data_IF_995010858659
#
_entry.id   IF_995010858659
#
_cell.length_a   1.000
_cell.length_b   1.000
_cell.length_c   1.000
_cell.angle_alpha   90.00
_cell.angle_beta   90.00
_cell.angle_gamma   90.00
#
_symmetry.space_group_name_H-M   'P 1'
#
loop_
_entity.id
_entity.type
_entity.pdbx_description
1 polymer ?
#
# COMPACT_ATOMS: atom_id res chain seq x y z
N UNK A 1 13.68 -2.98 -8.31
CA UNK A 1 14.69 -2.28 -8.12
C UNK A 1 15.02 -1.55 -8.95
N UNK A 2 15.61 -0.16 -8.50
CA UNK A 2 14.92 1.05 -9.02
C UNK A 2 15.83 2.57 -9.91
N UNK A 3 15.73 2.93 -10.75
CA UNK A 3 16.48 3.70 -10.84
C UNK A 3 16.78 5.58 -10.96
N UNK A 4 17.11 6.58 -10.24
CA UNK A 4 16.90 8.14 -10.42
C UNK A 4 17.95 8.27 -10.31
N UNK A 5 18.29 9.48 -11.67
CA UNK A 5 19.11 10.48 -11.89
C UNK A 5 18.99 12.00 -11.53
N UNK A 6 20.09 12.41 -10.63
CA UNK A 6 20.14 13.93 -10.57
C UNK A 6 21.12 14.63 -10.87
N UNK A 7 20.28 15.81 -11.58
CA UNK A 7 21.88 16.89 -11.73
C UNK A 7 20.85 18.14 -11.52
N UNK A 8 22.10 18.88 -10.86
CA UNK A 8 21.89 20.21 -9.82
C UNK A 8 21.79 21.28 -10.64
N UNK A 9 20.69 22.63 -9.96
CA UNK A 9 22.03 24.19 -9.49
C UNK A 9 20.72 25.00 -9.35
N UNK A 10 20.92 25.48 -8.56
CA UNK A 10 20.17 27.04 -7.98
C UNK A 10 18.39 27.23 -7.88
N UNK A 11 17.93 27.15 -7.29
CA UNK A 11 16.67 28.23 -6.75
C UNK A 11 16.22 29.56 -7.44
N UNK A 12 15.05 29.61 -7.71
CA UNK A 12 13.93 30.37 -7.13
C UNK A 12 12.88 29.92 -6.32
N UNK A 13 12.62 30.24 -4.75
CA UNK A 13 11.71 30.09 -4.31
C UNK A 13 10.15 30.82 -4.76
N UNK A 14 9.16 30.13 -5.11
CA UNK A 14 7.91 30.87 -5.25
C UNK A 14 7.32 29.95 -4.04
N UNK A 15 6.71 30.24 -2.79
CA UNK A 15 5.87 29.27 -2.22
C UNK A 15 4.65 29.24 -2.69
N UNK A 16 3.98 28.14 -3.57
CA UNK A 16 2.67 27.79 -3.87
C UNK A 16 2.13 27.50 -2.45
N UNK A 17 0.95 27.76 -1.72
CA UNK A 17 0.68 27.54 -0.98
C UNK A 17 -0.78 26.44 -1.63
N UNK A 18 -0.47 24.97 -1.76
CA UNK A 18 -1.65 24.04 -1.60
C UNK A 18 -2.85 24.79 -1.05
N UNK A 19 -3.90 24.49 -1.43
CA UNK A 19 -5.46 25.00 -1.17
C UNK A 19 -5.61 23.08 -0.37
N UNK A 20 -6.24 23.15 0.74
CA UNK A 20 -6.93 21.68 1.61
C UNK A 20 -7.55 21.11 0.50
N UNK A 21 -7.24 19.81 0.13
CA UNK A 21 -7.77 18.66 -0.32
C UNK A 21 -9.22 18.50 0.05
N UNK A 22 -10.63 18.00 -0.33
CA UNK A 22 -11.74 18.18 0.67
C UNK A 22 -11.35 16.76 1.46
N UNK A 23 -11.68 16.62 2.45
CA UNK A 23 -11.98 15.42 3.03
C UNK A 23 -13.65 15.14 2.82
N UNK A 24 -13.93 15.52 1.97
CA UNK A 24 -15.10 15.11 1.27
C UNK A 24 -15.11 14.42 -0.21
N UNK A 25 -15.21 12.97 -0.06
CA UNK A 25 -14.94 12.43 -1.60
C UNK A 25 -15.56 12.86 -2.65
N UNK A 26 -17.60 13.50 -2.20
CA UNK A 26 -18.08 13.61 -3.73
C UNK A 26 -17.46 15.09 -4.21
N UNK A 27 -16.84 15.89 -3.38
CA UNK A 27 -16.22 17.23 -3.60
C UNK A 27 -15.29 17.01 -4.49
N UNK A 28 -14.07 15.98 -3.92
CA UNK A 28 -13.40 15.55 -4.67
C UNK A 28 -13.30 15.10 -6.26
N UNK A 29 -14.36 14.08 -6.14
CA UNK A 29 -14.64 13.73 -7.33
C UNK A 29 -15.51 14.53 -8.29
N UNK A 30 -16.34 15.84 -7.89
CA UNK A 30 -16.45 16.75 -8.80
C UNK A 30 -15.26 17.51 -9.30
N UNK A 31 -14.20 17.80 -8.42
CA UNK A 31 -12.90 18.77 -8.72
C UNK A 31 -12.65 17.64 -9.47
N UNK A 32 -12.16 16.57 -9.59
CA UNK A 32 -11.73 15.95 -11.05
C UNK A 32 -12.40 15.85 -12.39
N UNK A 33 -13.25 15.70 -11.66
CA UNK A 33 -14.76 15.64 -12.88
C UNK A 33 -15.01 16.76 -13.80
N UNK A 34 -14.80 17.31 -13.09
CA UNK A 34 -16.03 18.78 -13.51
C UNK A 34 -17.46 18.34 -12.89
N UNK A 35 -17.98 17.40 -12.35
CA UNK A 35 -19.36 16.68 -12.38
C UNK A 35 -19.42 15.65 -11.21
N UNK A 36 -20.45 15.38 -10.16
CA UNK A 36 -20.20 14.13 -9.89
C UNK A 36 -20.80 13.02 -10.79
N UNK A 37 -19.58 11.87 -10.80
CA UNK A 37 -19.99 10.35 -11.50
C UNK A 37 -20.96 9.87 -11.09
N UNK A 38 -21.15 9.84 -9.83
CA UNK A 38 -22.50 9.53 -8.75
C UNK A 38 -23.58 9.49 -9.54
N UNK A 39 -23.79 10.82 -10.05
CA UNK A 39 -25.20 11.51 -10.31
C UNK A 39 -25.72 10.92 -11.63
N UNK A 40 -24.31 10.71 -12.88
CA UNK A 40 -24.91 10.05 -14.44
C UNK A 40 -25.53 8.68 -14.55
N UNK A 41 -25.93 8.03 -13.38
CA UNK A 41 -26.53 6.71 -13.30
C UNK A 41 -27.57 6.42 -13.28
N UNK A 42 -28.26 8.02 -12.63
CA UNK A 42 -29.56 7.46 -12.39
C UNK A 42 -30.80 7.86 -13.38
N UNK A 43 -30.02 8.85 -14.70
CA UNK A 43 -31.07 9.35 -15.61
C UNK A 43 -31.90 7.81 -16.88
N UNK A 44 -31.08 6.53 -16.70
CA UNK A 44 -31.99 5.72 -17.80
C UNK A 44 -32.45 4.37 -17.15
N UNK A 45 -33.48 4.48 -17.03
CA UNK A 45 -34.38 3.61 -17.15
C UNK A 45 -36.20 3.76 -16.71
N UNK A 46 -37.01 3.34 -17.39
CA UNK A 46 -38.29 2.85 -17.45
C UNK A 46 -39.01 2.50 -18.31
N UNK A 47 -39.83 1.31 -18.32
CA UNK A 47 -40.35 0.63 -17.65
C UNK A 47 -40.59 -1.00 -18.20
N UNK A 48 -40.82 -1.97 -17.23
CA UNK A 48 -41.39 -2.88 -16.78
C UNK A 48 -41.52 -3.50 -15.91
N UNK A 49 -43.02 -3.62 -15.53
CA UNK A 49 -42.71 -5.00 -14.07
C UNK A 49 -43.45 -6.32 -14.38
N UNK A 50 -44.53 -6.68 -13.84
CA UNK A 50 -43.84 -7.75 -12.51
C UNK A 50 -43.45 -9.55 -12.49
N UNK A 51 -43.12 -9.85 -11.12
CA UNK A 51 -43.75 -10.81 -10.28
C UNK A 51 -42.52 -11.15 -9.38
N UNK A 52 -43.22 -10.73 -8.27
CA UNK A 52 -43.26 -11.78 -6.84
C UNK A 52 -42.54 -12.94 -6.39
N UNK A 53 -42.03 -12.35 -5.76
CA UNK A 53 -41.61 -13.10 -3.96
C UNK A 53 -41.37 -14.97 -3.81
N UNK A 54 -40.25 -14.59 -3.25
CA UNK A 54 -40.20 -15.60 -2.42
C UNK A 54 -38.62 -16.06 -1.64
N UNK A 55 -38.55 -15.57 -0.22
CA UNK A 55 -37.56 -16.16 0.71
C UNK A 55 -36.35 -16.84 0.07
N UNK A 56 -35.58 -15.77 0.98
CA UNK A 56 -33.70 -16.52 1.01
C UNK A 56 -33.61 -16.05 2.22
N UNK A 57 -34.53 -16.24 3.67
CA UNK A 57 -34.38 -16.19 4.68
C UNK A 57 -34.61 -17.28 5.55
N UNK A 58 -34.40 -18.73 5.15
CA UNK A 58 -34.54 -19.81 5.79
C UNK A 58 -33.30 -20.83 5.62
N UNK A 59 -31.88 -19.97 4.89
CA UNK A 59 -30.82 -21.03 4.81
C UNK A 59 -29.78 -20.74 6.19
N UNK A 60 -30.15 -19.71 7.24
CA UNK A 60 -28.70 -19.30 7.37
C UNK A 60 -28.80 -19.63 9.17
N UNK A 61 -29.76 -20.54 9.50
CA UNK A 61 -29.86 -21.09 10.88
C UNK A 61 -29.23 -22.32 10.71
N UNK A 62 -28.13 -22.76 10.08
CA UNK A 62 -28.37 -24.52 10.10
C UNK A 62 -26.67 -24.66 9.74
N UNK A 63 -25.77 -23.10 10.31
CA UNK A 63 -24.10 -23.99 10.12
C UNK A 63 -23.65 -23.55 11.35
N UNK A 64 -24.49 -22.70 12.30
CA UNK A 64 -23.27 -22.15 13.25
C UNK A 64 -24.31 -22.63 14.90
N UNK A 65 -23.90 -23.94 15.40
CA UNK A 65 -23.36 -23.65 17.13
C UNK A 65 -21.69 -24.77 16.93
N UNK A 66 -21.38 -24.15 17.87
CA UNK A 66 -19.71 -24.80 18.07
C UNK A 66 -19.93 -25.65 19.46
N UNK A 67 -19.74 -26.87 19.50
CA UNK A 67 -19.05 -28.00 20.83
C UNK A 67 -17.57 -28.37 20.58
N UNK A 68 -17.07 -28.31 21.85
CA UNK A 68 -15.53 -28.63 22.46
C UNK A 68 -15.26 -29.95 22.05
N UNK A 69 -14.06 -29.96 21.59
CA UNK A 69 -13.65 -31.29 22.66
C UNK A 69 -12.04 -31.19 22.67
N UNK A 70 -11.13 -31.51 23.90
CA UNK A 70 -9.73 -31.51 24.03
C UNK A 70 -9.05 -32.64 24.15
N UNK A 71 -7.41 -33.05 24.31
CA UNK A 71 -6.72 -33.64 24.67
C UNK A 71 -5.98 -34.75 22.97
N UNK A 72 -5.07 -34.74 22.85
CA UNK A 72 -4.16 -35.41 23.30
C UNK A 72 -2.98 -35.67 22.59
N UNK A 73 -1.60 -35.72 22.13
CA UNK A 73 -0.32 -36.74 22.21
C UNK A 73 0.22 -36.67 20.75
N UNK A 74 1.71 -36.47 20.69
CA UNK A 74 2.69 -36.50 20.67
C UNK A 74 2.64 -36.88 18.90
N UNK A 75 4.08 -36.61 18.45
CA UNK A 75 5.07 -37.33 17.58
C UNK A 75 5.74 -36.68 16.80
N UNK A 76 7.33 -36.65 17.58
CA UNK A 76 8.70 -36.02 16.65
C UNK A 76 9.62 -36.58 15.41
N UNK A 77 9.69 -35.41 14.77
CA UNK A 77 10.91 -35.74 14.05
C UNK A 77 11.87 -34.85 13.56
N UNK A 78 13.04 -35.37 14.45
CA UNK A 78 14.32 -34.02 14.10
C UNK A 78 15.03 -34.61 12.71
N UNK A 79 16.17 -33.29 12.57
CA UNK A 79 17.70 -33.73 12.50
C UNK A 79 18.17 -32.90 11.03
N UNK A 80 19.11 -32.07 11.79
CA UNK A 80 19.67 -31.38 10.59
C UNK A 80 20.71 -29.99 11.50
N UNK A 81 21.38 -30.36 12.24
CA UNK A 81 22.43 -29.15 12.48
C UNK A 81 23.94 -28.75 11.96
N UNK A 82 24.32 -27.96 11.52
CA UNK A 82 25.72 -27.16 12.15
C UNK A 82 25.87 -26.31 10.90
N UNK A 83 26.76 -25.15 11.84
CA UNK A 83 27.35 -24.79 13.24
C UNK A 83 27.53 -22.94 13.09
N UNK A 84 27.06 -22.51 14.45
CA UNK A 84 28.33 -21.98 14.86
C UNK A 84 26.98 -21.40 16.71
N UNK A 85 27.40 -21.79 17.74
CA UNK A 85 26.55 -21.21 19.20
C UNK A 85 26.75 -19.51 18.86
N UNK A 86 25.45 -18.78 18.65
CA UNK A 86 25.33 -17.75 19.26
C UNK A 86 23.67 -17.87 19.74
N UNK A 87 23.88 -17.32 21.50
CA UNK A 87 22.24 -17.70 21.39
C UNK A 87 21.25 -16.61 21.13
N UNK A 88 20.89 -16.86 20.23
CA UNK A 88 19.55 -15.37 19.67
C UNK A 88 18.44 -16.16 19.15
N UNK A 89 17.97 -15.38 18.35
CA UNK A 89 16.72 -15.44 17.94
C UNK A 89 16.79 -14.21 17.00
N UNK A 90 16.73 -13.82 15.24
CA UNK A 90 16.44 -13.52 14.23
C UNK A 90 14.92 -13.35 14.53
N UNK A 91 14.89 -11.26 14.77
CA UNK A 91 13.81 -10.88 14.90
C UNK A 91 13.78 -9.24 13.90
N UNK A 92 12.88 -8.83 13.83
CA UNK A 92 12.56 -7.69 13.11
C UNK A 92 13.31 -6.73 13.97
N UNK A 93 14.41 -5.78 13.39
CA UNK A 93 15.04 -4.48 14.23
C UNK A 93 14.83 -3.64 15.44
N UNK A 94 13.59 -3.67 15.44
CA UNK A 94 12.38 -2.91 16.50
C UNK A 94 11.98 -3.71 17.54
N UNK A 95 12.03 -5.04 17.17
CA UNK A 95 11.82 -6.00 17.96
C UNK A 95 13.15 -6.98 19.23
N UNK A 96 13.95 -6.17 18.97
CA UNK A 96 14.91 -6.31 19.35
C UNK A 96 15.91 -4.96 20.41
N UNK A 97 15.63 -5.17 21.72
CA UNK A 97 16.20 -3.76 22.56
C UNK A 97 16.91 -4.16 23.78
N UNK A 98 18.21 -3.54 23.71
CA UNK A 98 19.03 -3.39 25.08
C UNK A 98 19.39 -2.24 26.08
N UNK A 99 17.97 -1.96 26.63
CA UNK A 99 17.51 -0.37 27.63
C UNK A 99 17.76 0.27 26.54
N UNK A 100 17.82 0.88 24.84
CA UNK A 100 18.25 1.86 24.54
C UNK A 100 17.74 2.24 22.69
N UNK A 101 16.56 3.12 23.21
CA UNK A 101 16.04 3.56 21.62
C UNK A 101 16.92 4.20 21.18
N UNK A 102 17.37 3.94 20.11
CA UNK A 102 18.53 4.97 19.04
C UNK A 102 17.62 5.87 18.58
N UNK A 103 18.13 7.35 18.72
CA UNK A 103 17.42 8.12 18.65
C UNK A 103 18.52 9.32 18.44
N UNK A 104 19.93 9.31 17.31
CA UNK A 104 20.42 10.29 17.04
C UNK A 104 20.72 9.67 15.78
N UNK A 105 20.13 8.74 15.29
CA UNK A 105 20.32 8.59 13.73
C UNK A 105 21.16 7.20 13.52
N UNK A 106 21.46 6.31 14.09
CA UNK A 106 21.56 5.15 14.12
C UNK A 106 20.82 3.83 13.46
N UNK A 107 19.81 4.17 13.33
CA UNK A 107 18.62 3.72 12.22
C UNK A 107 18.76 3.14 11.13
N UNK A 108 20.33 2.88 10.39
CA UNK A 108 20.87 3.13 9.47
C UNK A 108 20.58 1.63 9.20
N UNK A 109 19.77 1.16 8.20
CA UNK A 109 20.30 0.03 7.90
C UNK A 109 20.53 -0.31 5.96
N UNK A 110 21.60 -1.27 6.20
CA UNK A 110 22.49 -1.51 4.85
C UNK A 110 21.53 -2.61 3.89
N UNK A 111 20.60 -2.15 3.24
CA UNK A 111 20.02 -2.80 2.46
C UNK A 111 20.98 -4.31 1.81
N UNK A 112 22.13 -4.13 1.61
CA UNK A 112 23.10 -4.64 0.88
C UNK A 112 23.59 -6.00 1.58
N UNK A 113 23.86 -5.38 3.10
CA UNK A 113 24.80 -6.71 3.88
C UNK A 113 23.74 -7.71 4.40
N UNK A 114 23.39 -8.82 4.33
CA UNK A 114 22.95 -9.99 4.85
C UNK A 114 23.99 -9.97 5.91
N UNK A 115 23.26 -10.07 6.90
CA UNK A 115 23.71 -10.08 8.29
C UNK A 115 24.05 -11.93 8.89
N UNK A 116 23.55 -11.76 10.06
CA UNK A 116 23.21 -13.48 10.73
C UNK A 116 21.82 -13.88 10.38
N UNK A 117 20.95 -12.95 9.81
CA UNK A 117 19.77 -13.23 9.30
C UNK A 117 19.72 -13.07 8.20
N UNK A 118 18.86 -14.36 7.27
CA UNK A 118 18.31 -14.20 6.19
C UNK A 118 17.52 -13.06 5.69
N UNK A 119 16.63 -12.52 6.63
CA UNK A 119 16.02 -11.37 6.21
C UNK A 119 17.00 -9.79 6.40
N UNK A 120 17.17 -9.24 5.82
CA UNK A 120 17.97 -7.70 5.90
C UNK A 120 17.21 -6.80 6.99
N UNK A 121 15.81 -6.88 7.14
CA UNK A 121 15.56 -6.15 8.23
C UNK A 121 15.09 -6.73 10.03
N UNK A 122 16.01 -7.75 9.53
CA UNK A 122 16.12 -8.70 10.98
C UNK A 122 17.49 -9.09 11.68
N UNK A 123 17.38 -8.85 12.98
CA UNK A 123 18.41 -9.08 13.87
C UNK A 123 18.46 -9.96 14.82
N UNK A 124 19.93 -10.77 14.82
CA UNK A 124 20.06 -11.51 15.78
C UNK A 124 20.13 -11.18 17.07
N UNK A 125 19.18 -11.44 17.67
CA UNK A 125 18.70 -10.68 19.46
C UNK A 125 18.64 -11.69 20.35
N UNK A 126 19.63 -11.93 21.24
CA UNK A 126 19.47 -12.33 22.31
C UNK A 126 18.08 -12.51 23.45
N UNK A 127 17.61 -13.66 24.13
CA UNK A 127 16.65 -13.49 25.47
C UNK A 127 17.49 -13.18 26.17
N UNK A 128 16.58 -11.72 27.50
CA UNK A 128 15.47 -11.70 27.01
C UNK A 128 15.04 -10.17 26.50
N UNK A 129 16.09 -9.68 25.76
CA UNK A 129 15.97 -8.47 24.81
C UNK A 129 14.64 -8.40 24.01
N UNK A 130 14.32 -9.66 23.89
CA UNK A 130 13.16 -9.65 22.70
C UNK A 130 11.35 -8.82 23.43
N UNK A 131 11.50 -7.94 22.41
CA UNK A 131 9.96 -7.68 23.18
C UNK A 131 9.02 -8.43 22.52
N UNK A 132 8.07 -8.30 23.03
CA UNK A 132 6.64 -9.24 22.90
C UNK A 132 6.07 -8.50 22.09
N UNK A 133 5.37 -9.16 20.54
CA UNK A 133 4.68 -8.17 20.01
C UNK A 133 3.46 -7.25 20.17
N UNK A 134 3.19 -6.85 21.65
CA UNK A 134 1.66 -6.13 22.22
C UNK A 134 3.10 -4.89 22.61
N UNK A 135 4.56 -4.72 22.73
CA UNK A 135 5.09 -3.85 23.68
C UNK A 135 5.97 -3.15 22.30
N UNK A 136 5.38 -3.33 20.88
CA UNK A 136 5.95 -2.89 19.79
C UNK A 136 6.20 -1.85 19.69
N UNK A 137 7.06 -1.26 19.92
CA UNK A 137 8.04 0.56 19.93
C UNK A 137 7.22 1.00 18.00
N UNK A 138 6.23 0.97 17.96
CA UNK A 138 5.56 2.01 16.34
C UNK A 138 6.51 3.55 16.45
N UNK A 139 7.15 3.92 15.48
CA UNK A 139 7.66 5.29 15.53
C UNK A 139 6.37 6.31 15.70
N UNK A 140 6.43 7.24 16.50
CA UNK A 140 5.42 7.85 17.02
C UNK A 140 4.68 8.48 15.93
N UNK A 141 3.02 8.44 16.02
CA UNK A 141 2.23 9.23 14.70
C UNK A 141 3.08 10.36 14.94
N UNK A 142 3.62 11.17 13.92
CA UNK A 142 3.64 12.13 13.53
C UNK A 142 2.53 13.30 12.88
N UNK A 143 1.76 14.21 13.61
CA UNK A 143 0.89 15.12 13.21
C UNK A 143 0.36 15.55 11.87
N UNK A 144 -0.41 14.98 11.12
CA UNK A 144 -0.97 14.99 9.54
C UNK A 144 -1.13 16.41 9.26
N UNK A 145 -0.01 17.27 8.52
CA UNK A 145 -0.84 18.57 7.86
C UNK A 145 -1.15 18.51 6.44
N UNK A 146 -2.28 18.31 6.09
CA UNK A 146 -2.71 18.16 4.38
C UNK A 146 -2.12 16.68 3.90
N UNK A 147 -1.66 17.58 2.63
CA UNK A 147 -1.36 16.41 1.55
C UNK A 147 -0.03 16.29 1.07
N UNK A 148 0.39 15.27 0.80
CA UNK A 148 2.10 15.74 -0.64
C UNK A 148 3.02 15.27 0.48
N UNK A 149 3.05 15.03 1.79
CA UNK A 149 4.20 15.23 2.88
C UNK A 149 5.06 14.09 2.60
N UNK A 150 6.14 14.44 1.42
CA UNK A 150 7.16 13.21 1.18
C UNK A 150 8.04 13.46 2.65
N UNK A 151 8.53 12.17 2.98
CA UNK A 151 9.84 11.59 3.77
C UNK A 151 11.02 10.81 3.28
N UNK A 152 11.65 11.91 3.04
CA UNK A 152 13.31 11.87 2.26
C UNK A 152 13.87 11.10 3.40
N UNK A 153 13.69 10.84 4.28
CA UNK A 153 14.70 10.51 5.87
C UNK A 153 13.90 9.12 5.93
N UNK A 154 12.84 8.33 5.40
CA UNK A 154 11.91 7.24 5.68
C UNK A 154 11.25 7.63 7.43
N UNK A 155 10.61 6.39 7.37
CA UNK A 155 9.83 5.97 8.30
C UNK A 155 10.56 4.68 9.69
N UNK A 156 11.44 5.29 10.82
CA UNK A 156 11.35 4.58 11.60
C UNK A 156 13.05 3.99 11.52
N UNK A 157 13.36 3.87 10.27
CA UNK A 157 14.64 3.89 9.93
C UNK A 157 15.24 4.06 8.47
N UNK A 158 16.49 4.23 8.31
CA UNK A 158 16.93 4.91 7.05
C UNK A 158 17.82 3.71 5.96
N UNK A 159 17.38 3.64 4.96
CA UNK A 159 18.11 2.67 4.27
C UNK A 159 19.44 3.33 3.77
N UNK A 160 20.81 2.69 3.59
CA UNK A 160 21.70 2.89 3.23
C UNK A 160 22.20 2.18 2.30
N UNK A 161 23.31 2.25 1.50
CA UNK A 161 23.78 1.39 0.37
C UNK A 161 22.94 0.76 -0.90
N UNK A 162 21.62 1.68 -0.94
CA UNK A 162 20.70 1.66 -2.10
C UNK A 162 21.86 2.09 -3.35
N UNK A 163 21.87 0.46 -4.63
CA UNK A 163 22.23 0.53 -5.51
C UNK A 163 21.57 1.19 -6.48
N UNK A 164 20.20 0.71 -6.47
CA UNK A 164 19.40 1.08 -7.65
C UNK A 164 17.82 1.56 -7.05
N UNK A 165 18.58 2.94 -6.48
CA UNK A 165 17.85 4.12 -6.51
C UNK A 165 16.51 3.84 -5.62
N UNK A 166 16.72 2.84 -4.50
CA UNK A 166 15.56 2.29 -3.73
C UNK A 166 14.99 3.69 -2.79
N UNK A 167 13.60 3.79 -2.51
CA UNK A 167 13.16 4.36 -1.81
C UNK A 167 13.12 4.13 -0.54
N UNK A 168 12.99 5.30 0.52
CA UNK A 168 12.98 5.23 1.67
C UNK A 168 11.64 4.27 2.22
N UNK A 169 11.87 3.81 3.14
CA UNK A 169 10.76 2.99 4.10
C UNK A 169 9.19 4.28 4.14
N UNK A 170 8.14 4.24 3.33
CA UNK A 170 7.49 5.51 4.03
C UNK A 170 7.84 6.65 2.89
N UNK A 171 8.25 6.82 2.31
CA UNK A 171 9.21 8.15 1.44
C UNK A 171 8.01 8.80 0.95
N UNK A 172 7.59 7.91 0.28
CA UNK A 172 5.80 8.99 -0.77
C UNK A 172 4.72 7.29 -0.54
N UNK A 173 3.66 8.10 0.71
CA UNK A 173 3.01 7.18 1.56
C UNK A 173 1.80 7.85 0.85
N UNK A 174 2.01 8.15 -0.32
CA UNK A 174 0.81 8.21 -1.21
C UNK A 174 0.87 6.80 -2.35
N UNK A 175 2.00 5.93 -2.52
CA UNK A 175 2.23 4.95 -3.31
C UNK A 175 1.11 3.89 -3.00
N UNK A 176 0.79 3.64 -4.03
CA UNK A 176 -0.19 2.52 -4.15
C UNK A 176 -0.25 1.29 -5.46
N UNK A 177 0.14 0.19 -4.63
CA UNK A 177 -0.10 -1.13 -6.12
C UNK A 177 -1.71 -1.48 -6.14
N UNK A 178 -1.71 -1.50 -7.62
CA UNK A 178 -3.62 -1.99 -7.66
C UNK A 178 -2.69 -3.53 -8.56
N UNK A 179 -3.39 -4.46 -7.52
CA UNK A 179 -3.48 -5.85 -7.88
C UNK A 179 -4.67 -6.36 -8.34
N UNK A 180 -4.23 -7.02 -9.19
CA UNK A 180 -5.85 -8.39 -9.99
C UNK A 180 -5.65 -9.50 -9.17
N UNK A 181 -6.63 -10.01 -8.64
CA UNK A 181 -6.81 -11.41 -8.23
C UNK A 181 -6.91 -12.45 -9.35
N UNK A 182 -6.53 -13.42 -9.02
CA UNK A 182 -6.03 -14.09 -10.08
C UNK A 182 -6.63 -15.99 -9.39
N UNK A 183 -7.76 -16.84 -9.75
CA UNK A 183 -7.44 -18.27 -9.30
C UNK A 183 -6.40 -18.78 -10.04
N UNK A 184 -5.56 -19.85 -9.21
CA UNK A 184 -5.23 -20.81 -9.80
C UNK A 184 -5.73 -21.71 -9.61
N UNK A 185 -6.18 -22.26 -11.04
CA UNK A 185 -6.85 -23.24 -11.58
C UNK A 185 -6.81 -24.63 -10.86
N UNK A 186 -5.53 -24.88 -10.44
CA UNK A 186 -5.13 -26.36 -9.37
C UNK A 186 -5.57 -26.56 -8.00
N UNK A 187 -5.66 -25.55 -7.22
CA UNK A 187 -5.26 -25.26 -5.48
C UNK A 187 -6.65 -24.55 -4.85
N UNK A 188 -7.32 -23.95 -5.78
CA UNK A 188 -8.28 -23.04 -5.30
C UNK A 188 -7.85 -21.79 -4.61
N UNK A 189 -6.39 -21.68 -5.07
CA UNK A 189 -5.34 -20.37 -4.24
C UNK A 189 -5.68 -19.68 -5.25
N UNK A 190 -5.94 -18.00 -4.54
CA UNK A 190 -6.02 -16.94 -5.19
C UNK A 190 -4.84 -15.96 -5.09
N UNK A 191 -3.80 -15.49 -6.43
CA UNK A 191 -3.02 -14.93 -6.28
C UNK A 191 -2.99 -13.52 -6.31
N UNK A 192 -2.62 -12.59 -5.33
CA UNK A 192 -2.11 -11.44 -6.18
C UNK A 192 -1.08 -10.83 -6.83
N UNK A 193 -1.94 -10.67 -8.40
CA UNK A 193 -0.94 -10.51 -9.28
C UNK A 193 -0.77 -8.65 -9.77
N UNK A 194 0.49 -8.51 -9.48
CA UNK A 194 0.65 -6.90 -9.94
C UNK A 194 0.13 -6.30 -10.84
N UNK A 195 -0.81 -5.38 -11.28
CA UNK A 195 -1.34 -5.01 -12.46
C UNK A 195 -1.21 -3.07 -12.87
N UNK A 196 -0.73 -2.55 -11.87
CA UNK A 196 -0.60 -1.27 -12.01
C UNK A 196 0.10 -0.44 -10.76
N UNK A 197 0.45 0.82 -10.81
CA UNK A 197 0.93 1.76 -9.70
C UNK A 197 -0.59 2.83 -9.81
N UNK A 198 -0.76 3.58 -8.18
CA UNK A 198 -1.74 4.38 -8.32
C UNK A 198 -0.70 5.49 -7.30
N UNK A 199 -2.06 6.38 -6.83
CA UNK A 199 -1.87 7.51 -5.89
C UNK A 199 -3.16 7.58 -5.35
N UNK A 200 -2.81 7.58 -3.96
CA UNK A 200 -3.82 7.71 -2.13
C UNK A 200 -4.07 8.89 -3.14
N UNK A 201 -5.59 10.01 -3.09
CA UNK A 201 -5.94 11.02 -3.00
C UNK A 201 -6.63 11.56 -2.08
N UNK A 202 -7.21 10.52 -1.97
CA UNK A 202 -8.16 11.03 -0.77
C UNK A 202 -8.26 9.07 -0.46
N UNK A 203 -8.36 8.87 1.65
CA UNK A 203 -8.42 8.10 2.19
C UNK A 203 -9.80 6.71 1.46
N UNK A 204 -10.30 6.93 0.98
CA UNK A 204 -11.03 6.30 -0.08
C UNK A 204 -10.81 6.13 -1.60
N UNK A 205 -9.89 6.80 -2.11
CA UNK A 205 -10.03 7.24 -3.74
C UNK A 205 -8.69 7.14 -4.08
N UNK A 206 -7.85 6.62 -5.03
CA UNK A 206 -6.92 6.28 -5.64
C UNK A 206 -7.26 6.96 -6.97
N UNK A 207 -5.86 7.82 -8.03
CA UNK A 207 -5.86 8.11 -8.80
C UNK A 207 -5.04 6.91 -9.59
N UNK A 208 -5.25 6.71 -10.85
CA UNK A 208 -4.12 6.03 -11.67
C UNK A 208 -4.83 6.37 -13.35
N UNK A 209 -4.12 5.29 -14.17
CA UNK A 209 -3.97 5.33 -15.74
C UNK A 209 -5.73 4.82 -15.69
N UNK A 210 -5.89 5.32 -16.77
CA UNK A 210 -7.32 4.33 -17.31
C UNK A 210 -7.34 3.35 -18.24
N UNK A 211 -5.97 3.45 -18.96
CA UNK A 211 -5.48 2.07 -19.38
C UNK A 211 -5.16 0.47 -18.31
N UNK A 212 -4.63 1.01 -17.34
CA UNK A 212 -4.72 0.28 -15.82
C UNK A 212 -5.52 -0.83 -15.49
N UNK A 213 -6.76 0.18 -15.42
CA UNK A 213 -7.97 -0.71 -15.38
C UNK A 213 -9.10 -0.57 -16.57
N UNK A 214 -9.04 0.12 -17.39
CA UNK A 214 -10.21 -0.16 -18.66
C UNK A 214 -10.14 -1.63 -19.09
N UNK A 215 -11.82 -2.05 -19.38
CA UNK A 215 -12.25 -3.71 -19.18
C UNK A 215 -11.52 -4.34 -18.14
N UNK A 216 -11.61 -3.86 -17.11
CA UNK A 216 -11.53 -4.99 -15.45
C UNK A 216 -12.63 -4.77 -14.78
N UNK A 217 -13.07 -6.07 -14.50
CA UNK A 217 -14.09 -5.31 -12.84
C UNK A 217 -13.32 -4.88 -12.02
N UNK A 218 -14.29 -4.16 -10.89
CA UNK A 218 -14.06 -3.76 -10.02
C UNK A 218 -13.64 -4.54 -8.45
N UNK A 219 -14.47 -6.06 -8.46
CA UNK A 219 -14.44 -6.94 -7.73
C UNK A 219 -13.15 -7.67 -8.08
N UNK A 220 -12.22 -7.66 -9.01
CA UNK A 220 -11.41 -8.12 -9.39
C UNK A 220 -9.75 -7.18 -8.89
N UNK A 221 -10.23 -6.17 -8.52
CA UNK A 221 -9.06 -5.56 -7.85
C UNK A 221 -9.28 -5.22 -6.56
N UNK A 222 -7.67 -5.30 -5.99
CA UNK A 222 -7.46 -4.74 -5.05
C UNK A 222 -6.44 -3.71 -4.63
N UNK A 223 -6.53 -2.86 -3.69
CA UNK A 223 -5.56 -1.56 -3.56
C UNK A 223 -4.83 -2.35 -2.13
N UNK A 224 -3.54 -1.92 -2.73
CA UNK A 224 -2.53 -2.01 -1.40
C UNK A 224 -1.63 -0.85 -1.34
N UNK A 225 -2.16 -0.26 0.03
CA UNK A 225 -1.08 0.83 0.03
C UNK A 225 -0.12 0.85 1.36
N UNK A 226 0.68 1.62 1.69
CA UNK A 226 1.61 1.62 2.60
C UNK A 226 2.67 0.34 2.53
N UNK A 227 2.96 -0.21 1.20
CA UNK A 227 3.95 -1.45 0.66
C UNK A 227 4.77 -0.84 0.58
N UNK A 228 6.18 -1.52 1.06
CA UNK A 228 7.76 -1.10 0.37
C UNK A 228 8.18 -2.13 -0.37
N UNK A 229 8.49 -2.90 0.70
CA UNK A 229 9.37 -4.37 0.07
C UNK A 229 7.95 -5.52 -0.01
N UNK A 230 8.23 -5.81 -0.97
CA UNK A 230 7.13 -6.79 -1.67
C UNK A 230 7.13 -8.15 -1.19
N UNK A 231 8.58 -8.62 -0.57
CA UNK A 231 9.14 -9.59 -0.47
C UNK A 231 8.80 -10.24 1.08
N UNK A 232 8.89 -9.05 1.77
CA UNK A 232 8.78 -9.09 3.15
C UNK A 232 7.82 -8.08 4.16
N UNK A 233 7.21 -8.46 5.37
CA UNK A 233 6.56 -8.34 6.08
C UNK A 233 6.80 -7.53 7.14
N UNK A 234 8.63 -7.75 7.73
CA UNK A 234 8.61 -7.32 8.66
C UNK A 234 9.01 -5.77 8.54
N UNK A 235 8.56 -4.76 7.99
CA UNK A 235 8.43 -3.23 7.97
C UNK A 235 7.57 -3.20 9.57
N UNK A 236 8.19 -1.79 10.53
CA UNK A 236 7.14 -1.62 11.75
C UNK A 236 5.99 -1.71 11.43
N UNK A 237 5.49 -0.95 9.95
CA UNK A 237 3.83 -0.77 9.59
C UNK A 237 3.72 -1.26 8.93
N UNK A 238 2.46 -2.34 8.67
CA UNK A 238 2.23 -3.35 8.07
C UNK A 238 1.65 -2.43 7.02
N UNK A 239 1.05 -2.87 5.71
CA UNK A 239 0.47 -2.73 4.27
C UNK A 239 -1.01 -3.14 4.30
N UNK A 240 -1.58 -2.73 3.94
CA UNK A 240 -3.33 -2.30 3.96
C UNK A 240 -4.34 -2.47 2.86
N UNK A 241 -4.53 -3.94 2.38
CA UNK A 241 -4.93 -4.40 1.48
C UNK A 241 -6.67 -3.70 1.48
N UNK A 242 -7.20 -3.12 0.37
CA UNK A 242 -8.51 -2.74 0.73
C UNK A 242 -9.11 -3.06 -1.24
N UNK A 243 -10.54 -3.66 -1.39
CA UNK A 243 -11.15 -3.91 -2.26
C UNK A 243 -11.54 -3.01 -2.99
N UNK A 244 -11.89 -2.54 -4.41
CA UNK A 244 -12.28 -1.76 -5.47
C UNK A 244 -13.73 -2.23 -5.51
N UNK A 245 -14.62 -1.15 -5.08
CA UNK A 245 -16.20 -0.87 -5.17
C UNK A 245 -16.37 -0.13 -7.05
N UNK A 246 -15.83 0.79 -6.89
CA UNK A 246 -16.15 1.57 -8.10
C UNK A 246 -14.99 1.64 -8.79
N UNK A 247 -14.92 1.67 -10.68
CA UNK A 247 -14.00 2.32 -11.42
C UNK A 247 -14.15 3.20 -12.07
N UNK A 248 -13.70 4.32 -12.02
CA UNK A 248 -14.83 5.75 -13.45
C UNK A 248 -13.78 5.94 -13.88
N UNK A 249 -13.35 5.91 -15.28
CA UNK A 249 -12.60 6.34 -16.07
C UNK A 249 -13.21 7.36 -16.60
N UNK A 250 -12.40 8.06 -17.29
CA UNK A 250 -12.69 9.25 -17.62
C UNK A 250 -13.58 8.94 -19.15
N UNK A 251 -14.71 9.72 -19.49
CA UNK A 251 -15.54 9.47 -20.46
C UNK A 251 -14.96 9.77 -21.66
N UNK A 252 -13.35 10.65 -21.98
CA UNK A 252 -12.93 11.00 -23.37
C UNK A 252 -11.72 9.76 -23.68
N UNK A 253 -11.81 9.07 -22.78
CA UNK A 253 -10.87 7.84 -22.44
C UNK A 253 -10.97 7.74 -24.12
N UNK A 254 -9.55 7.44 -24.83
CA UNK A 254 -9.82 6.73 -26.07
C UNK A 254 -8.27 5.77 -26.30
N UNK A 255 -8.25 4.55 -25.61
CA UNK A 255 -7.48 3.42 -25.92
C UNK A 255 -6.40 3.81 -27.10
N UNK A 256 -6.56 3.50 -27.98
CA UNK A 256 -5.92 3.96 -29.29
C UNK A 256 -4.96 4.67 -29.02
N UNK A 257 -5.04 5.83 -28.43
CA UNK A 257 -4.06 7.07 -28.55
C UNK A 257 -3.88 7.44 -27.13
N UNK A 258 -4.33 6.79 -25.79
CA UNK A 258 -4.29 7.24 -24.30
C UNK A 258 -4.54 8.60 -24.58
N UNK A 259 -5.67 9.26 -25.09
CA UNK A 259 -5.93 10.07 -24.67
C UNK A 259 -7.01 10.81 -23.70
N UNK A 260 -6.76 11.13 -22.53
CA UNK A 260 -7.48 11.73 -21.32
C UNK A 260 -7.55 9.71 -20.54
N UNK A 261 -5.88 9.73 -20.52
CA UNK A 261 -5.36 8.18 -19.88
C UNK A 261 -5.77 8.38 -18.45
N UNK A 262 -6.39 8.60 -17.36
CA UNK A 262 -6.82 8.42 -16.15
C UNK A 262 -8.15 7.95 -15.89
N UNK A 263 -8.20 7.32 -14.85
CA UNK A 263 -9.64 6.89 -14.12
C UNK A 263 -8.97 7.32 -11.93
N UNK A 264 -10.15 6.83 -11.76
CA UNK A 264 -10.47 6.86 -10.15
C UNK A 264 -10.96 5.58 -9.59
N UNK A 265 -10.32 5.15 -8.55
CA UNK A 265 -10.83 3.74 -7.93
C UNK A 265 -11.55 4.42 -6.87
N UNK A 266 -12.58 3.82 -6.34
CA UNK A 266 -12.91 3.96 -5.06
C UNK A 266 -13.05 2.84 -4.59
N UNK A 267 -12.70 2.98 -3.07
CA UNK A 267 -12.05 1.53 -1.94
C UNK A 267 -13.61 1.33 -1.47
N UNK A 268 -13.62 0.22 -0.59
CA UNK A 268 -14.66 -0.54 -0.51
C UNK A 268 -15.34 0.22 1.54
N UNK A 269 -13.68 0.66 1.24
CA UNK A 269 -13.72 1.34 3.23
C UNK A 269 -12.75 1.64 3.20
N UNK A 270 -12.30 3.12 3.77
CA UNK A 270 -11.01 4.14 4.17
C UNK A 270 -9.59 3.22 3.84
N UNK A 271 -8.42 3.87 3.99
CA UNK A 271 -7.45 3.16 4.44
C UNK A 271 -7.10 4.23 5.73
N UNK A 272 -6.41 3.36 6.89
CA UNK A 272 -6.56 4.52 7.85
C UNK A 272 -4.82 4.80 7.92
N UNK A 273 -5.20 6.16 8.04
CA UNK A 273 -3.72 6.77 7.46
C UNK A 273 -2.58 6.73 8.35
N UNK A 274 -1.59 6.78 8.30
CA UNK A 274 -0.08 6.10 8.97
C UNK A 274 1.20 6.88 8.34
N UNK A 275 2.48 6.63 8.77
CA UNK A 275 3.10 7.42 8.63
C UNK A 275 3.46 7.12 7.21
N UNK A 276 3.26 5.78 6.89
CA UNK A 276 3.94 4.81 5.46
C UNK A 276 2.52 4.91 4.71
N UNK A 277 0.94 5.52 4.89
CA UNK A 277 -0.07 5.97 4.40
C UNK A 277 -0.48 7.16 4.31
N UNK A 278 -0.47 8.04 2.98
CA UNK A 278 -1.09 9.52 3.18
C UNK A 278 -1.31 9.96 1.94
N UNK A 279 -1.63 10.99 1.58
CA UNK A 279 -2.15 11.15 0.26
C UNK A 279 -1.60 12.07 -0.36
N UNK A 280 -1.31 12.58 -1.81
CA UNK A 280 -0.94 13.29 -2.76
C UNK A 280 -1.93 14.64 -2.81
N UNK A 281 -1.38 15.88 -2.85
CA UNK A 281 -2.02 17.11 -3.64
C UNK A 281 -2.44 17.20 -4.95
N UNK A 282 -3.23 17.18 -5.36
CA UNK A 282 -3.92 17.53 -6.64
C UNK A 282 -3.51 18.92 -6.79
N UNK A 283 -3.12 19.15 -8.25
CA UNK A 283 -2.72 20.57 -8.78
C UNK A 283 -3.77 21.40 -8.78
N UNK A 284 -4.11 22.66 -8.78
CA UNK A 284 -5.01 23.51 -9.77
C UNK A 284 -4.60 22.99 -11.47
N UNK A 285 -5.94 23.40 -12.11
CA UNK A 285 -6.19 22.94 -13.42
C UNK A 285 -5.17 24.02 -14.30
N UNK A 286 -4.87 24.98 -13.82
CA UNK A 286 -4.17 26.00 -14.61
C UNK A 286 -2.85 25.97 -14.26
N UNK A 287 -1.93 25.26 -13.37
CA UNK A 287 -1.02 24.96 -12.46
C UNK A 287 0.28 24.77 -13.22
N UNK A 288 1.10 25.66 -13.95
CA UNK A 288 2.19 25.35 -14.58
C UNK A 288 3.31 24.70 -13.86
N UNK A 289 3.80 23.43 -13.96
CA UNK A 289 5.14 22.82 -13.30
C UNK A 289 6.32 23.37 -14.32
N UNK A 290 7.66 23.54 -13.67
CA UNK A 290 8.80 23.62 -14.46
C UNK A 290 9.80 22.60 -14.63
N UNK A 291 8.97 21.52 -14.19
CA UNK A 291 9.46 19.82 -14.04
C UNK A 291 10.83 19.67 -13.76
N UNK A 292 11.01 20.46 -13.34
CA UNK A 292 12.62 20.40 -12.05
C UNK A 292 12.58 19.67 -11.43
N UNK A 293 11.64 19.26 -10.37
CA UNK A 293 11.72 18.27 -9.41
C UNK A 293 10.63 17.70 -9.29
N UNK A 294 10.80 16.55 -10.24
CA UNK A 294 9.43 15.69 -10.17
C UNK A 294 9.99 14.38 -9.85
N UNK A 295 9.28 13.24 -9.29
CA UNK A 295 9.75 12.21 -9.10
C UNK A 295 9.15 11.05 -9.66
N UNK A 296 9.06 10.06 -10.31
CA UNK A 296 8.85 8.69 -10.27
C UNK A 296 8.58 7.52 -9.55
N UNK A 297 7.54 6.69 -8.93
CA UNK A 297 7.69 5.85 -8.03
C UNK A 297 6.72 4.72 -8.57
N UNK A 298 6.81 3.70 -8.69
CA UNK A 298 6.29 1.94 -8.87
C UNK A 298 6.96 0.71 -9.11
N UNK A 299 6.99 -0.09 -8.24
CA UNK A 299 8.12 -1.64 -8.29
C UNK A 299 7.84 -2.19 -9.33
N UNK A 300 7.45 -1.43 -10.56
CA UNK A 300 8.12 -2.37 -11.97
C UNK A 300 6.93 -3.68 -12.13
N UNK A 301 6.69 -3.63 -13.15
CA UNK A 301 5.79 -5.05 -13.28
C UNK A 301 5.95 -6.28 -13.23
N UNK A 302 7.69 -6.09 -13.88
CA UNK A 302 8.45 -7.41 -13.80
C UNK A 302 9.30 -7.88 -12.75
N UNK A 303 8.87 -7.09 -11.76
CA UNK A 303 9.75 -7.16 -10.32
C UNK A 303 8.85 -7.66 -9.19
N UNK A 304 7.92 -6.87 -9.07
CA UNK A 304 6.31 -7.19 -7.62
C UNK A 304 6.36 -8.67 -7.40
N UNK A 305 6.88 -8.51 -6.13
CA UNK A 305 6.04 -10.49 -5.48
C UNK A 305 7.42 -11.28 -6.03
N UNK A 306 8.68 -11.00 -7.29
CA UNK A 306 9.88 -12.25 -7.19
C UNK A 306 10.64 -11.96 -6.35
N UNK A 307 11.57 -13.18 -5.80
CA UNK A 307 12.39 -13.64 -5.20
C UNK A 307 13.86 -13.26 -5.85
#
# INVERSE_FOLDING_TARGET
MWVIRIIPIIIFLRISSSLPQSDNLDDLLINVFGSNPNMQQQNNTMPKSPSQDTGLNALIDKVFKPEKTDNGKSMDIGGGQTSTSDDCECVPYYQCQNDTIVSDGAGLIDIRLRGVCENYLDICCKRPHILDSDNRVTPKPIIRRGCGQRRPDGVGFQITGHTDNEAQFGEFPWMVAILREEGISQSGQKLNVYQCGGSLIHNQAILTAAHCVNGKISSQLKVRAGEWDTQTKNEPLPHQDRDVTKIIIHPDFHSGSLRNDFAILILNQPVQIAENVDVVCLPESDDIFDNSRCYASGWGKDIFGKK
#
